data_IF_206086524478
#
_entry.id   IF_206086524478
#
_cell.length_a   1.000
_cell.length_b   1.000
_cell.length_c   1.000
_cell.angle_alpha   90.00
_cell.angle_beta   90.00
_cell.angle_gamma   90.00
#
_symmetry.space_group_name_H-M   'P 1'
#
loop_
_entity.id
_entity.type
_entity.pdbx_description
1 polymer ?
#
# COMPACT_ATOMS: atom_id res chain seq x y z
N UNK A 1 -3.54 -2.09 -13.43
CA UNK A 1 -2.49 -1.43 -13.00
C UNK A 1 -2.71 -0.27 -12.94
N UNK A 2 -2.51 0.78 -13.86
CA UNK A 2 -2.19 2.00 -13.90
C UNK A 2 -3.39 3.10 -13.77
N UNK A 3 -5.09 2.51 -13.33
CA UNK A 3 -5.60 3.17 -13.09
C UNK A 3 -5.79 3.83 -11.37
N UNK A 4 -6.12 2.27 -10.89
CA UNK A 4 -5.59 2.05 -9.58
C UNK A 4 -4.45 3.05 -8.90
N UNK A 5 -3.13 2.91 -9.32
CA UNK A 5 -2.61 3.94 -9.03
C UNK A 5 -2.79 5.28 -9.34
N UNK A 6 -3.78 6.02 -10.84
CA UNK A 6 -4.34 6.97 -10.41
C UNK A 6 -5.04 7.68 -9.42
N UNK A 7 -6.21 6.69 -9.57
CA UNK A 7 -7.02 7.01 -8.15
C UNK A 7 -6.63 7.07 -6.78
N UNK A 8 -5.39 6.05 -6.43
CA UNK A 8 -4.81 6.25 -5.32
C UNK A 8 -3.54 7.03 -4.93
N UNK A 9 -3.28 8.05 -6.02
CA UNK A 9 -2.34 8.98 -5.90
C UNK A 9 -3.12 10.42 -6.06
N UNK A 10 -4.16 10.30 -6.43
CA UNK A 10 -5.15 11.56 -6.60
C UNK A 10 -6.34 11.90 -5.70
N UNK A 11 -6.92 10.38 -5.03
CA UNK A 11 -7.73 10.32 -4.39
C UNK A 11 -7.98 9.57 -3.39
N UNK A 12 -6.46 9.42 -2.89
CA UNK A 12 -6.70 8.11 -1.60
C UNK A 12 -5.21 8.94 -0.71
N UNK A 13 -4.29 8.94 -1.33
CA UNK A 13 -2.87 9.35 -0.61
C UNK A 13 -2.91 11.06 -0.58
N UNK A 14 -3.57 11.91 -1.24
CA UNK A 14 -3.55 13.73 -0.50
C UNK A 14 -4.52 13.44 1.02
N UNK A 15 -5.37 12.56 1.24
CA UNK A 15 -6.02 12.78 2.06
C UNK A 15 -5.21 11.85 3.26
N UNK A 16 -4.30 11.53 3.47
CA UNK A 16 -3.67 10.30 4.49
C UNK A 16 -2.52 11.21 5.29
N UNK A 17 -2.61 10.72 6.35
CA UNK A 17 -1.06 11.34 7.08
C UNK A 17 -1.56 12.63 7.65
N UNK A 18 -3.15 13.27 7.62
CA UNK A 18 -2.93 14.41 7.77
C UNK A 18 -2.78 14.75 9.29
N UNK A 19 -2.66 15.58 9.42
CA UNK A 19 -2.06 16.07 11.46
C UNK A 19 -1.35 15.45 11.97
N UNK A 20 -0.94 13.65 11.69
CA UNK A 20 -0.12 13.33 12.56
C UNK A 20 0.85 11.96 11.44
N UNK A 21 1.86 10.74 11.54
CA UNK A 21 1.74 10.16 10.44
C UNK A 21 0.72 8.72 10.52
N UNK A 22 0.28 8.27 9.62
CA UNK A 22 -0.28 7.77 8.91
C UNK A 22 -0.15 6.30 8.35
N UNK A 23 -0.18 5.06 8.96
CA UNK A 23 -0.11 3.78 8.32
C UNK A 23 -0.86 3.22 7.64
N UNK A 24 -0.70 3.31 6.30
CA UNK A 24 -1.87 2.25 5.15
C UNK A 24 -1.23 0.30 4.95
N UNK A 25 -2.30 0.09 4.88
CA UNK A 25 -1.96 -1.11 4.94
C UNK A 25 -2.60 -2.13 4.16
N UNK A 26 -2.43 -3.59 3.68
CA UNK A 26 -2.72 -4.56 2.61
C UNK A 26 -3.48 -3.89 1.22
N UNK A 27 -2.24 -3.57 0.40
CA UNK A 27 -2.60 -3.35 -0.67
C UNK A 27 -3.62 -4.37 -1.36
N UNK A 28 -4.09 -4.18 -2.67
CA UNK A 28 -4.00 -4.99 -3.72
C UNK A 28 -3.06 -6.22 -4.45
N UNK A 29 -3.25 -6.85 -4.66
CA UNK A 29 -2.50 -7.97 -5.18
C UNK A 29 -1.83 -7.56 -6.56
N UNK A 30 -2.26 -6.41 -7.43
CA UNK A 30 -1.88 -6.35 -8.21
C UNK A 30 -0.96 -4.68 -8.24
N UNK A 31 -0.70 -4.93 -6.84
CA UNK A 31 0.14 -3.64 -5.99
C UNK A 31 1.33 -4.11 -5.08
N UNK A 32 1.09 -5.50 -5.23
CA UNK A 32 2.47 -6.61 -3.77
C UNK A 32 3.11 -5.94 -4.25
N UNK A 33 3.70 -5.82 -5.19
CA UNK A 33 5.42 -5.00 -5.24
C UNK A 33 6.11 -6.60 -5.24
N UNK A 34 7.14 -6.56 -4.09
CA UNK A 34 7.63 -7.89 -3.81
C UNK A 34 7.05 -8.59 -2.40
N UNK A 35 6.17 -8.22 -2.10
CA UNK A 35 5.05 -8.69 -0.48
C UNK A 35 4.44 -9.92 -0.78
N UNK A 36 4.21 -11.15 0.30
CA UNK A 36 3.62 -11.95 -0.07
C UNK A 36 1.95 -11.52 -0.08
N UNK A 37 1.42 -12.48 -0.55
CA UNK A 37 0.14 -12.48 -0.49
C UNK A 37 -0.64 -13.30 0.34
N UNK A 38 -0.93 -12.44 1.21
CA UNK A 38 -2.21 -13.57 1.80
C UNK A 38 -3.40 -13.99 1.26
N UNK A 39 -3.95 -15.19 1.69
CA UNK A 39 -4.86 -15.46 1.08
C UNK A 39 -6.13 -15.51 1.66
N UNK A 40 -6.43 -14.90 1.84
CA UNK A 40 -8.24 -14.45 2.99
C UNK A 40 -9.15 -14.47 1.87
N UNK A 41 -10.53 -14.41 2.21
CA UNK A 41 -11.86 -13.92 1.56
C UNK A 41 -11.42 -13.07 0.57
N UNK A 42 -10.59 -11.82 0.97
CA UNK A 42 -10.34 -10.90 -0.49
C UNK A 42 -8.37 -10.83 -0.02
N UNK A 43 -7.77 -11.61 -1.56
CA UNK A 43 -6.50 -11.61 -1.36
C UNK A 43 -5.52 -10.17 -1.33
N UNK A 44 -4.83 -10.12 -0.39
CA UNK A 44 -4.14 -8.00 -0.40
C UNK A 44 -2.64 -9.15 0.00
N UNK A 45 -1.77 -8.68 -0.66
CA UNK A 45 -0.42 -7.86 -0.26
C UNK A 45 0.03 -7.22 1.05
N UNK A 46 0.75 -8.47 1.78
CA UNK A 46 1.30 -7.92 3.22
C UNK A 46 2.55 -6.78 3.14
N UNK A 47 1.51 -5.76 2.75
CA UNK A 47 2.77 -4.04 2.38
C UNK A 47 1.81 -2.68 3.17
N UNK A 48 2.74 -2.39 3.40
CA UNK A 48 2.57 -1.27 4.45
C UNK A 48 3.17 0.27 3.84
N UNK A 49 2.77 1.20 3.52
CA UNK A 49 3.42 2.62 3.86
C UNK A 49 2.80 3.46 4.93
N UNK A 50 4.30 4.43 5.03
CA UNK A 50 4.01 5.24 5.80
C UNK A 50 3.78 6.91 5.09
N UNK A 51 2.40 7.28 5.71
CA UNK A 51 2.31 8.65 5.35
C UNK A 51 2.05 9.90 5.78
N UNK A 52 2.78 11.35 5.66
CA UNK A 52 2.29 12.52 6.60
C UNK A 52 2.05 13.11 5.19
N UNK A 53 1.05 14.22 5.89
CA UNK A 53 0.49 15.23 4.94
C UNK A 53 0.62 14.46 3.12
N UNK A 54 0.08 13.67 2.96
CA UNK A 54 -0.59 13.10 1.60
C UNK A 54 1.43 12.43 1.15
N UNK A 55 2.40 12.74 1.62
CA UNK A 55 3.51 12.23 0.69
C UNK A 55 3.99 10.66 1.80
N UNK A 56 4.57 10.03 0.93
CA UNK A 56 5.25 8.57 1.27
C UNK A 56 6.57 9.02 1.73
N UNK A 57 6.79 8.70 2.94
CA UNK A 57 7.76 8.54 4.35
C UNK A 57 8.59 7.58 3.87
N UNK A 58 7.73 5.90 4.12
CA UNK A 58 8.44 4.94 4.16
C UNK A 58 7.56 3.91 3.29
N UNK A 59 7.92 3.02 2.65
CA UNK A 59 7.86 1.68 2.22
C UNK A 59 7.77 0.06 3.14
N UNK A 60 6.86 -1.02 3.42
CA UNK A 60 7.59 -1.81 4.03
C UNK A 60 6.98 -3.20 3.35
N UNK A 61 7.26 -4.29 3.18
CA UNK A 61 6.40 -5.20 3.31
C UNK A 61 7.27 -6.65 4.03
N UNK A 62 6.17 -7.55 3.99
CA UNK A 62 6.84 -9.18 4.10
C UNK A 62 7.31 -9.83 2.57
N UNK A 63 8.16 -9.76 2.25
CA UNK A 63 9.12 -10.25 1.27
C UNK A 63 8.83 -11.41 1.11
N UNK A 64 8.15 -12.08 -0.58
CA UNK A 64 7.95 -12.94 -0.77
C UNK A 64 9.34 -14.19 -0.87
N UNK A 65 9.22 -14.95 -0.61
CA UNK A 65 10.38 -16.17 -0.35
C UNK A 65 9.94 -17.13 -1.54
N UNK A 66 9.48 -16.98 -2.36
CA UNK A 66 9.23 -17.88 -3.23
C UNK A 66 9.86 -17.67 -4.39
N UNK A 67 11.03 -18.26 -5.04
CA UNK A 67 11.67 -17.89 -6.18
C UNK A 67 11.45 -18.41 -7.45
#
# INVERSE_FOLDING_TARGET
>A
AGWMDLLFSHQVAPNLGVNKPEFLYDYPQDQAALARIRADKVPVAERFELFIDGLEIANGFHELKDA
#
